data_IF_498563134808
#
_entry.id   IF_498563134808
#
_cell.length_a   1.000
_cell.length_b   1.000
_cell.length_c   1.000
_cell.angle_alpha   90.00
_cell.angle_beta   90.00
_cell.angle_gamma   90.00
#
_symmetry.space_group_name_H-M   'P 1'
#
loop_
_entity.id
_entity.type
_entity.pdbx_description
1 polymer ?
#
# COMPACT_ATOMS: atom_id res chain seq x y z
N UNK A 1 -11.95 -2.42 21.73
CA UNK A 1 -12.13 -2.27 20.23
C UNK A 1 -10.38 -2.26 19.80
N UNK A 2 -10.18 -3.23 19.17
CA UNK A 2 -8.57 -3.85 18.94
C UNK A 2 -8.84 -2.59 17.23
N UNK A 3 -7.88 -1.51 17.33
CA UNK A 3 -7.19 -0.77 16.58
C UNK A 3 -6.57 -1.76 15.59
N UNK A 4 -6.81 -1.92 14.23
CA UNK A 4 -6.35 -2.30 12.98
C UNK A 4 -4.58 -1.56 12.96
N UNK A 5 -3.69 -2.63 12.66
CA UNK A 5 -1.98 -1.69 11.98
C UNK A 5 -2.57 -1.10 10.86
N UNK A 6 -2.04 -0.33 10.38
CA UNK A 6 -2.02 0.44 8.92
C UNK A 6 -0.67 -0.05 8.74
N UNK A 7 -1.06 -0.35 7.00
CA UNK A 7 -0.09 -1.17 6.54
C UNK A 7 0.11 -0.12 5.33
N UNK A 8 1.74 -0.19 5.13
CA UNK A 8 2.29 0.40 3.89
C UNK A 8 2.71 -0.30 3.15
N UNK A 9 2.40 0.05 1.52
CA UNK A 9 2.87 -1.16 0.35
C UNK A 9 4.21 0.00 -0.28
N UNK A 10 5.08 0.16 0.52
CA UNK A 10 6.15 1.21 -0.57
C UNK A 10 6.47 0.75 -1.92
N UNK A 11 6.15 0.74 -3.46
CA UNK A 11 6.45 0.10 -4.21
C UNK A 11 5.62 -0.71 -4.49
N UNK A 12 4.04 -0.27 -5.17
CA UNK A 12 3.35 -1.11 -5.87
C UNK A 12 3.48 -1.46 -7.49
N UNK A 13 4.59 -2.16 -7.61
CA UNK A 13 5.06 -2.92 -8.68
C UNK A 13 4.29 -4.22 -8.87
N UNK A 14 4.78 -5.26 -9.53
CA UNK A 14 3.82 -6.38 -9.30
C UNK A 14 3.56 -7.07 -8.55
N UNK A 15 4.78 -6.84 -7.29
CA UNK A 15 4.62 -7.83 -6.05
C UNK A 15 3.88 -6.90 -5.11
N UNK A 16 3.90 -5.53 -5.07
CA UNK A 16 3.38 -4.78 -3.73
C UNK A 16 2.40 -4.69 -4.52
N UNK A 17 1.76 -4.29 -5.95
CA UNK A 17 0.47 -4.55 -6.30
C UNK A 17 -0.35 -5.36 -5.80
N UNK A 18 0.36 -7.05 -6.18
CA UNK A 18 -0.29 -8.32 -5.17
C UNK A 18 -0.35 -7.93 -3.88
N UNK A 19 0.22 -8.15 -3.10
CA UNK A 19 0.41 -8.01 -1.85
C UNK A 19 -0.93 -7.00 -1.39
N UNK A 20 -1.13 -5.59 -1.75
CA UNK A 20 -2.12 -4.71 -1.41
C UNK A 20 -3.04 -5.58 -2.25
N UNK A 21 -3.66 -5.99 -3.44
CA UNK A 21 -5.04 -6.12 -3.68
C UNK A 21 -5.19 -7.51 -3.19
N UNK A 22 -4.37 -8.44 -2.31
CA UNK A 22 -4.84 -9.97 -1.86
C UNK A 22 -5.38 -9.08 -0.16
N UNK A 23 -4.71 -8.01 0.38
CA UNK A 23 -5.46 -7.45 1.58
C UNK A 23 -6.50 -6.77 1.70
N UNK A 24 -6.58 -6.06 0.61
CA UNK A 24 -8.27 -5.52 0.17
C UNK A 24 -9.05 -6.43 -0.11
N UNK A 25 -8.99 -8.06 -1.24
CA UNK A 25 -9.92 -8.42 -1.43
C UNK A 25 -10.14 -9.38 -0.11
N UNK A 26 -9.10 -9.82 1.01
CA UNK A 26 -9.87 -10.55 2.33
C UNK A 26 -10.04 -9.27 2.97
N UNK A 27 -10.72 -8.32 2.50
CA UNK A 27 -11.56 -7.45 3.58
C UNK A 27 -10.55 -6.91 4.81
N UNK A 28 -9.15 -6.87 4.61
CA UNK A 28 -8.63 -6.00 5.84
C UNK A 28 -8.93 -4.60 6.37
N UNK A 29 -9.40 -5.16 7.81
CA UNK A 29 -10.10 -3.61 8.06
C UNK A 29 -9.24 -2.58 8.79
N UNK A 30 -7.80 -2.71 8.84
CA UNK A 30 -6.76 -1.81 8.48
C UNK A 30 -7.00 -0.98 7.42
N UNK A 31 -6.14 0.54 7.49
CA UNK A 31 -6.16 1.07 6.18
C UNK A 31 -5.03 0.38 5.97
N UNK A 32 -4.95 0.40 4.22
CA UNK A 32 -3.82 0.02 3.60
C UNK A 32 -3.18 1.22 2.23
N UNK A 33 -2.22 1.89 2.86
CA UNK A 33 -1.42 2.88 1.85
C UNK A 33 -0.95 2.36 0.94
N UNK A 34 -1.08 2.41 -0.09
CA UNK A 34 0.23 2.27 -1.19
C UNK A 34 0.68 3.37 -1.79
N UNK A 35 2.17 3.05 -2.28
CA UNK A 35 3.04 4.21 -3.27
C UNK A 35 3.56 4.05 -4.23
N UNK A 36 3.37 4.52 -5.14
CA UNK A 36 4.34 4.08 -6.94
C UNK A 36 4.60 5.31 -7.30
N UNK A 37 5.93 5.67 -8.02
CA UNK A 37 5.94 6.49 -8.83
C UNK A 37 4.85 6.78 -10.13
N UNK A 38 3.88 5.61 -10.96
CA UNK A 38 3.33 6.23 -11.72
C UNK A 38 1.99 5.62 -11.19
N UNK A 39 0.93 6.29 -11.10
CA UNK A 39 -0.18 6.59 -10.56
C UNK A 39 -1.30 5.87 -11.61
N UNK A 40 -0.92 5.71 -12.83
CA UNK A 40 -2.01 5.46 -13.14
C UNK A 40 -2.72 3.51 -12.74
N UNK A 41 -1.31 3.12 -12.60
CA UNK A 41 -1.74 1.55 -12.07
C UNK A 41 -2.32 1.01 -10.67
N UNK A 42 -2.37 2.39 -10.29
CA UNK A 42 -2.86 2.48 -9.03
C UNK A 42 -4.43 2.72 -9.04
N UNK A 43 -5.27 3.17 -9.65
CA UNK A 43 -6.32 3.00 -9.99
C UNK A 43 -7.47 2.12 -9.68
N UNK A 44 -6.70 0.93 -9.93
CA UNK A 44 -7.23 -0.11 -10.06
C UNK A 44 -7.63 -0.70 -8.07
N UNK A 45 -6.52 -0.45 -7.20
CA UNK A 45 -6.11 -0.46 -6.32
C UNK A 45 -6.99 0.46 -5.24
N UNK A 46 -6.79 1.96 -6.03
CA UNK A 46 -7.72 3.12 -4.71
C UNK A 46 -9.38 2.10 -5.14
N UNK A 47 -9.76 1.94 -6.39
CA UNK A 47 -11.19 1.20 -6.59
C UNK A 47 -11.19 -0.03 -5.34
N UNK A 48 -10.35 -0.49 -5.21
CA UNK A 48 -10.32 -1.57 -4.33
C UNK A 48 -10.21 -0.79 -2.98
N UNK A 49 -9.93 0.04 -2.61
CA UNK A 49 -10.20 0.47 -1.38
C UNK A 49 -8.46 0.68 -0.58
N UNK A 50 -7.68 0.96 -1.27
CA UNK A 50 -5.97 1.46 -1.31
C UNK A 50 -5.93 3.34 -1.00
N UNK A 51 -5.37 3.73 0.12
CA UNK A 51 -5.39 5.09 -0.08
C UNK A 51 -4.07 5.23 -1.19
N UNK A 52 -4.40 6.31 -1.97
CA UNK A 52 -2.91 6.16 -2.67
C UNK A 52 -1.72 7.25 -2.18
N UNK A 53 -0.54 7.28 -1.93
CA UNK A 53 0.58 8.29 -1.82
C UNK A 53 1.57 8.27 -2.62
N UNK A 54 2.00 9.43 -3.18
CA UNK A 54 3.10 9.71 -3.64
C UNK A 54 4.53 9.82 -2.50
N UNK A 55 4.05 10.05 -1.70
CA UNK A 55 5.31 10.24 -0.18
C UNK A 55 5.76 8.88 0.27
N UNK A 56 6.73 8.17 0.15
CA UNK A 56 7.34 7.25 0.93
C UNK A 56 7.01 7.72 2.16
N UNK A 57 7.72 8.78 2.48
CA UNK A 57 7.63 8.76 4.08
C UNK A 57 6.99 8.84 4.66
N UNK A 58 5.47 9.66 4.11
CA UNK A 58 4.04 10.15 4.67
C UNK A 58 3.66 8.49 5.11
N UNK A 59 3.51 7.82 3.70
CA UNK A 59 3.37 6.20 4.11
C UNK A 59 3.49 5.74 5.08
N UNK A 60 5.07 5.45 5.34
CA UNK A 60 6.02 4.69 6.27
C UNK A 60 5.42 5.47 7.74
N UNK A 61 5.62 6.80 7.97
CA UNK A 61 4.70 7.38 8.70
C UNK A 61 3.30 7.50 9.70
N UNK A 62 2.34 6.90 8.59
CA UNK A 62 1.07 6.62 8.81
C UNK A 62 1.20 5.37 9.19
N UNK A 63 1.72 4.32 9.19
CA UNK A 63 1.95 3.20 8.97
C UNK A 63 2.60 2.28 10.14
N UNK A 64 2.05 0.65 10.86
CA UNK A 64 2.92 0.28 12.27
C UNK A 64 3.64 -0.86 11.05
N UNK A 65 3.05 -1.23 10.32
CA UNK A 65 3.94 -2.67 8.99
C UNK A 65 4.19 -2.22 8.14
N UNK A 66 5.36 -2.00 7.84
CA UNK A 66 5.84 -1.18 6.11
C UNK A 66 6.61 -3.10 5.09
N UNK A 67 5.71 -2.77 4.14
CA UNK A 67 6.28 -3.49 2.74
C UNK A 67 7.02 -3.02 1.85
N UNK A 68 8.38 -3.59 1.72
CA UNK A 68 9.24 -2.22 0.67
C UNK A 68 9.61 -2.88 -0.32
N UNK A 69 9.34 -2.67 -1.43
CA UNK A 69 8.78 -3.54 -2.43
C UNK A 69 9.36 -2.74 -3.32
N UNK A 70 10.33 -2.58 -3.68
CA UNK A 70 11.10 -1.76 -4.30
C UNK A 70 12.14 -2.52 -4.98
N UNK A 71 12.74 -2.29 -6.52
CA UNK A 71 13.55 -2.68 -6.82
C UNK A 71 15.14 -2.53 -5.83
N UNK A 72 16.20 -3.50 -5.97
CA UNK A 72 17.48 -2.89 -5.21
C UNK A 72 17.84 -1.73 -5.95
N UNK A 73 18.67 -0.70 -5.28
CA UNK A 73 18.76 0.56 -6.15
C UNK A 73 17.87 1.67 -6.41
N UNK A 74 16.46 1.08 -6.58
CA UNK A 74 15.34 1.76 -7.01
C UNK A 74 15.22 3.55 -5.79
#
# INVERSE_FOLDING_TARGET
MKIMENIAVIGAGVIGGAIAKSLLKRKYKGKIIVTRRGIERLRELEKLGATISVSNKKAAKDSSIIFICVKPND
#
